data_IF_258634923289
#
_entry.id   IF_258634923289
#
_cell.length_a   1.000
_cell.length_b   1.000
_cell.length_c   1.000
_cell.angle_alpha   90.00
_cell.angle_beta   90.00
_cell.angle_gamma   90.00
#
_symmetry.space_group_name_H-M   'P 1'
#
loop_
_entity.id
_entity.type
_entity.pdbx_description
1 polymer ?
#
# COMPACT_ATOMS: atom_id res chain seq x y z
N UNK A 1 30.81 5.49 -62.76
CA UNK A 1 30.28 5.85 -63.96
C UNK A 1 28.78 6.36 -63.36
N UNK A 2 28.09 7.34 -62.89
CA UNK A 2 26.80 7.68 -63.06
C UNK A 2 25.84 7.17 -62.13
N UNK A 3 25.07 7.64 -61.26
CA UNK A 3 24.51 9.35 -61.38
C UNK A 3 23.47 9.50 -60.07
N UNK A 4 23.96 10.15 -58.80
CA UNK A 4 23.03 11.68 -58.94
C UNK A 4 21.58 11.38 -59.38
N UNK A 5 20.64 11.67 -57.91
CA UNK A 5 19.51 12.42 -57.94
C UNK A 5 18.25 11.94 -57.03
N UNK A 6 17.95 12.74 -56.27
CA UNK A 6 17.26 13.99 -55.89
C UNK A 6 16.62 13.93 -54.62
N UNK A 7 16.82 15.12 -54.27
CA UNK A 7 16.38 15.96 -53.40
C UNK A 7 14.73 15.67 -53.75
N UNK A 8 13.45 15.56 -52.82
CA UNK A 8 12.66 15.83 -52.68
C UNK A 8 12.11 16.52 -51.32
N UNK A 9 11.50 17.77 -50.75
CA UNK A 9 11.18 17.94 -49.92
C UNK A 9 9.70 18.06 -49.61
N UNK A 10 9.04 17.64 -48.31
CA UNK A 10 7.96 17.19 -48.33
C UNK A 10 7.94 18.10 -46.77
N UNK A 11 7.64 19.43 -46.50
CA UNK A 11 7.19 19.99 -45.95
C UNK A 11 5.25 19.67 -45.50
N UNK A 12 4.85 19.55 -44.39
CA UNK A 12 3.57 19.58 -43.83
C UNK A 12 3.86 19.38 -42.49
N UNK A 13 3.06 20.34 -42.44
CA UNK A 13 2.07 21.18 -41.58
C UNK A 13 1.95 20.69 -39.96
N UNK A 14 2.51 21.51 -39.05
CA UNK A 14 1.85 21.69 -38.07
C UNK A 14 0.57 22.02 -37.55
N UNK A 15 0.31 21.54 -36.69
CA UNK A 15 -1.23 21.38 -35.95
C UNK A 15 -0.95 22.06 -34.30
N UNK A 16 -1.57 23.04 -33.98
CA UNK A 16 -1.36 23.23 -32.77
C UNK A 16 -2.49 22.83 -31.88
N UNK A 17 -1.53 21.97 -30.87
CA UNK A 17 -2.82 21.30 -29.57
C UNK A 17 -3.21 22.34 -29.08
N UNK A 18 -4.61 22.56 -29.42
CA UNK A 18 -5.33 23.23 -28.34
C UNK A 18 -5.26 22.78 -26.82
N UNK A 19 -4.70 23.93 -26.12
CA UNK A 19 -5.24 23.91 -24.45
C UNK A 19 -6.45 24.10 -23.94
N UNK A 20 -6.28 22.96 -22.75
CA UNK A 20 -8.00 23.12 -22.28
C UNK A 20 -8.45 24.14 -21.16
N UNK A 21 -9.22 25.00 -21.50
CA UNK A 21 -9.37 25.73 -20.54
C UNK A 21 -10.26 25.01 -19.45
N UNK A 22 -10.44 25.93 -18.15
CA UNK A 22 -10.60 25.37 -17.08
C UNK A 22 -12.00 25.42 -16.86
N UNK A 23 -12.83 24.12 -16.70
CA UNK A 23 -14.13 24.72 -16.82
C UNK A 23 -14.63 24.42 -14.95
N UNK A 24 -15.28 25.84 -15.02
CA UNK A 24 -16.17 26.46 -13.90
C UNK A 24 -17.18 25.25 -13.63
N UNK A 25 -17.14 24.18 -12.50
CA UNK A 25 -18.13 23.85 -12.13
C UNK A 25 -18.54 24.52 -10.87
N UNK A 26 -20.29 24.71 -10.95
CA UNK A 26 -20.96 25.38 -9.85
C UNK A 26 -21.70 24.45 -8.62
N UNK A 27 -21.16 25.04 -8.07
CA UNK A 27 -20.97 23.95 -6.17
C UNK A 27 -22.81 23.99 -5.84
N UNK A 28 -23.44 23.28 -6.47
CA UNK A 28 -24.88 23.37 -6.11
C UNK A 28 -24.60 22.83 -4.26
N UNK A 29 -25.04 23.33 -3.63
CA UNK A 29 -25.51 23.02 -1.96
C UNK A 29 -26.67 22.68 -2.19
N UNK A 30 -26.38 20.97 -1.62
CA UNK A 30 -27.71 20.03 -1.05
C UNK A 30 -27.49 19.95 0.23
N UNK A 31 -28.06 20.37 0.97
CA UNK A 31 -27.90 19.72 2.81
C UNK A 31 -28.90 18.51 3.07
N UNK A 32 -28.35 17.56 3.67
CA UNK A 32 -29.61 16.66 4.52
C UNK A 32 -29.92 17.32 5.86
N UNK A 33 -31.25 17.17 6.38
CA UNK A 33 -32.33 17.46 6.95
C UNK A 33 -31.43 16.37 8.23
N UNK A 34 -31.81 17.01 9.69
CA UNK A 34 -31.55 15.81 10.36
C UNK A 34 -33.90 15.28 10.80
N UNK A 35 -33.97 13.61 10.78
CA UNK A 35 -34.85 12.84 11.16
C UNK A 35 -34.61 12.45 12.87
N UNK A 36 -35.02 13.38 13.92
CA UNK A 36 -35.59 12.94 15.02
C UNK A 36 -36.30 11.70 15.59
N UNK A 37 -36.27 10.61 16.03
CA UNK A 37 -37.06 9.42 16.37
C UNK A 37 -36.56 9.47 17.74
N UNK A 38 -38.00 9.61 18.51
CA UNK A 38 -38.17 9.48 19.73
C UNK A 38 -38.20 8.11 20.54
N UNK A 39 -37.97 7.71 21.99
CA UNK A 39 -38.87 7.10 22.84
C UNK A 39 -38.13 7.02 23.60
N UNK A 40 -38.49 7.07 24.94
CA UNK A 40 -39.54 6.95 26.07
C UNK A 40 -38.99 5.65 26.87
N UNK A 41 -38.78 5.17 28.15
CA UNK A 41 -39.63 5.65 28.91
C UNK A 41 -38.78 4.59 30.60
N UNK A 42 -39.11 5.71 31.48
CA UNK A 42 -39.77 5.46 33.03
C UNK A 42 -38.33 4.68 33.86
N UNK A 43 -38.09 5.01 35.00
CA UNK A 43 -38.64 4.63 36.38
C UNK A 43 -37.81 5.82 36.99
N UNK A 44 -38.57 6.68 38.05
CA UNK A 44 -38.36 6.73 39.16
C UNK A 44 -38.77 5.81 40.34
N UNK A 45 -38.44 5.51 41.85
CA UNK A 45 -38.77 6.95 42.83
C UNK A 45 -37.86 6.95 43.76
N UNK A 46 -37.37 7.70 44.68
CA UNK A 46 -37.85 8.26 46.08
C UNK A 46 -36.13 7.97 47.10
N UNK A 47 -36.03 9.57 47.72
CA UNK A 47 -36.67 10.11 48.62
C UNK A 47 -35.26 10.22 49.61
N UNK A 48 -34.66 11.50 50.20
CA UNK A 48 -34.91 11.87 51.20
C UNK A 48 -33.97 13.23 51.55
N UNK A 49 -34.60 13.89 51.82
CA UNK A 49 -34.37 15.39 52.56
C UNK A 49 -32.85 16.31 52.58
N UNK A 50 -33.44 17.58 52.55
CA UNK A 50 -32.63 18.65 53.10
C UNK A 50 -31.77 18.42 54.25
N UNK A 51 -30.87 19.93 54.18
CA UNK A 51 -31.48 21.04 54.59
C UNK A 51 -30.24 22.28 53.85
N UNK A 52 -30.93 23.45 53.44
CA UNK A 52 -30.09 24.53 53.23
C UNK A 52 -29.01 25.39 53.26
N UNK A 53 -28.56 25.17 52.42
CA UNK A 53 -27.04 26.54 52.35
C UNK A 53 -27.03 27.38 51.63
N UNK A 54 -27.47 28.70 51.44
CA UNK A 54 -27.61 29.66 50.33
C UNK A 54 -26.25 29.89 49.48
N UNK A 55 -26.43 29.36 49.03
CA UNK A 55 -25.69 29.66 47.50
C UNK A 55 -26.06 30.90 46.47
N UNK A 56 -25.36 32.16 46.49
CA UNK A 56 -25.20 32.73 45.48
C UNK A 56 -25.84 32.90 44.26
N UNK A 57 -26.85 33.26 43.41
CA UNK A 57 -27.13 32.82 41.79
C UNK A 57 -25.54 33.01 41.63
N UNK A 58 -25.24 31.95 40.63
CA UNK A 58 -23.60 32.28 40.35
C UNK A 58 -24.68 32.79 38.70
N UNK A 59 -24.04 33.83 37.78
CA UNK A 59 -23.97 34.66 37.30
C UNK A 59 -23.81 33.43 35.73
N UNK A 60 -24.28 33.49 35.23
CA UNK A 60 -23.83 32.19 33.91
C UNK A 60 -23.05 33.01 33.33
N UNK A 61 -21.64 32.48 33.54
CA UNK A 61 -20.41 32.95 32.58
C UNK A 61 -20.59 32.53 31.14
N UNK A 62 -20.93 33.16 30.53
CA UNK A 62 -20.54 33.99 29.07
C UNK A 62 -19.46 32.74 28.56
N UNK A 63 -20.03 32.44 27.60
CA UNK A 63 -18.82 31.04 27.10
C UNK A 63 -17.85 32.28 26.49
N UNK A 64 -16.51 32.50 27.29
CA UNK A 64 -15.34 33.04 26.82
C UNK A 64 -15.00 32.97 25.24
N UNK A 65 -15.31 33.77 24.49
CA UNK A 65 -15.09 34.05 23.51
C UNK A 65 -13.32 33.17 23.23
N UNK A 66 -13.43 32.17 22.45
CA UNK A 66 -11.97 31.42 22.18
C UNK A 66 -10.73 33.19 21.77
N UNK A 67 -9.88 33.26 22.08
CA UNK A 67 -8.71 34.41 21.87
C UNK A 67 -8.60 33.83 20.31
N UNK A 68 -8.91 35.02 20.08
CA UNK A 68 -8.41 35.09 18.18
C UNK A 68 -6.93 34.12 18.01
N UNK A 69 -6.14 35.10 18.66
CA UNK A 69 -4.79 34.67 18.38
C UNK A 69 -4.02 33.35 19.05
N UNK A 70 -4.75 32.56 19.62
CA UNK A 70 -4.90 31.28 20.13
C UNK A 70 -5.28 30.75 19.19
N UNK A 71 -6.42 30.78 19.00
CA UNK A 71 -7.29 30.06 17.56
C UNK A 71 -6.26 30.03 16.23
N UNK A 72 -5.72 31.71 16.11
CA UNK A 72 -4.91 31.59 15.08
C UNK A 72 -3.41 31.17 15.15
N UNK A 73 -2.95 31.02 16.08
CA UNK A 73 -1.39 29.54 16.43
C UNK A 73 -2.01 28.73 16.13
N UNK A 74 -3.33 28.07 17.20
CA UNK A 74 -3.26 26.81 16.74
C UNK A 74 -3.53 26.11 15.15
N UNK A 75 -4.11 27.30 14.06
CA UNK A 75 -4.69 26.90 13.43
C UNK A 75 -3.13 26.80 11.99
N UNK A 76 -2.33 27.91 12.84
CA UNK A 76 -0.64 27.84 11.84
C UNK A 76 0.00 26.48 11.91
N UNK A 77 -0.37 26.29 13.14
CA UNK A 77 0.49 24.89 14.01
C UNK A 77 -0.12 23.51 12.65
N UNK A 78 -1.30 23.73 13.12
CA UNK A 78 -2.59 22.63 12.26
C UNK A 78 -1.78 22.64 10.78
N UNK A 79 -1.63 24.15 10.58
CA UNK A 79 -1.41 24.20 8.74
C UNK A 79 -0.21 23.45 8.46
N UNK A 80 1.05 24.03 9.29
CA UNK A 80 2.25 23.43 9.67
C UNK A 80 2.08 21.54 9.34
N UNK A 81 1.65 21.78 10.36
CA UNK A 81 1.63 19.39 10.36
C UNK A 81 1.35 18.94 9.20
N UNK A 82 0.22 19.97 8.69
CA UNK A 82 -1.15 19.19 7.51
C UNK A 82 0.38 19.29 6.14
N UNK A 83 1.03 20.66 6.13
CA UNK A 83 1.95 20.34 4.94
C UNK A 83 2.62 19.16 5.19
N UNK A 84 4.14 18.89 6.39
CA UNK A 84 4.70 18.41 6.35
C UNK A 84 4.21 16.89 6.14
N UNK A 85 2.91 16.67 6.38
CA UNK A 85 2.26 15.18 6.33
C UNK A 85 1.89 15.13 4.80
N UNK A 86 1.45 16.04 4.54
CA UNK A 86 1.19 16.03 2.99
C UNK A 86 2.32 16.18 1.79
N UNK A 87 3.42 16.34 2.88
CA UNK A 87 4.76 16.22 1.78
C UNK A 87 5.19 14.65 2.14
N UNK A 88 5.13 14.39 2.99
CA UNK A 88 5.50 12.91 3.62
C UNK A 88 4.29 11.71 2.57
N UNK A 89 3.33 12.33 2.45
CA UNK A 89 2.05 11.03 1.80
C UNK A 89 2.28 11.15 0.36
N UNK A 90 2.84 12.39 -0.29
CA UNK A 90 3.43 12.47 -1.59
C UNK A 90 4.61 11.61 -2.15
N UNK A 91 5.45 12.06 -0.82
CA UNK A 91 6.56 10.96 -1.41
C UNK A 91 6.56 9.60 -1.23
N UNK A 92 5.33 9.21 -0.29
CA UNK A 92 4.57 7.80 0.00
C UNK A 92 3.96 7.33 -1.27
N UNK A 93 3.53 8.20 -2.03
CA UNK A 93 2.40 7.77 -3.12
C UNK A 93 4.00 7.72 -4.45
N UNK A 94 4.70 8.68 -4.46
CA UNK A 94 5.68 8.09 -5.60
C UNK A 94 6.26 7.01 -5.45
N UNK A 95 6.70 6.63 -4.28
CA UNK A 95 7.49 5.74 -3.98
C UNK A 95 7.00 4.17 -4.04
N UNK A 96 5.70 3.99 -4.50
CA UNK A 96 5.02 3.08 -4.28
C UNK A 96 3.78 3.02 -5.12
N UNK A 97 4.13 4.06 -6.14
CA UNK A 97 2.90 4.30 -7.17
C UNK A 97 2.92 3.17 -8.21
N UNK A 98 3.88 2.13 -8.38
CA UNK A 98 4.16 0.97 -9.34
C UNK A 98 3.49 -0.48 -8.26
N UNK A 99 2.91 -0.38 -6.86
CA UNK A 99 3.43 -1.43 -6.06
C UNK A 99 2.10 -2.59 -6.62
N UNK A 100 1.10 -2.01 -7.49
CA UNK A 100 -0.07 -2.49 -8.49
C UNK A 100 0.62 -3.25 -9.16
N UNK A 101 0.98 -2.30 -10.70
CA UNK A 101 1.69 -3.51 -11.64
C UNK A 101 2.74 -4.26 -11.16
N UNK A 102 3.43 -4.09 -10.21
CA UNK A 102 4.41 -5.16 -9.83
C UNK A 102 3.85 -6.01 -9.26
N UNK A 103 2.68 -6.20 -8.44
CA UNK A 103 2.15 -7.39 -7.87
C UNK A 103 1.60 -8.08 -9.18
N UNK A 104 0.71 -7.32 -10.00
CA UNK A 104 0.58 -8.43 -10.99
C UNK A 104 1.15 -9.12 -11.74
N UNK A 105 2.49 -8.42 -12.37
CA UNK A 105 3.91 -9.31 -12.92
C UNK A 105 4.63 -10.32 -11.80
N UNK A 106 4.11 -10.38 -10.98
CA UNK A 106 4.93 -10.92 -9.95
C UNK A 106 4.48 -12.93 -10.23
N UNK A 107 2.94 -13.40 -10.49
CA UNK A 107 2.80 -15.08 -11.49
C UNK A 107 3.70 -14.53 -12.43
N UNK A 108 3.76 -14.03 -13.38
CA UNK A 108 4.62 -13.89 -14.45
C UNK A 108 5.84 -14.83 -13.94
N UNK A 109 6.55 -13.80 -13.41
CA UNK A 109 7.98 -14.47 -12.62
C UNK A 109 7.52 -15.94 -11.94
N UNK A 110 6.70 -16.38 -11.29
CA UNK A 110 6.52 -17.68 -10.29
C UNK A 110 6.75 -18.62 -11.53
N UNK A 111 5.39 -18.44 -12.59
CA UNK A 111 5.72 -19.06 -13.51
C UNK A 111 6.83 -19.70 -14.29
N UNK A 112 7.33 -18.36 -14.76
CA UNK A 112 8.97 -18.43 -15.27
C UNK A 112 10.06 -19.43 -14.20
N UNK A 113 9.83 -19.41 -13.52
CA UNK A 113 10.57 -19.88 -12.39
C UNK A 113 10.27 -21.30 -11.99
N UNK A 114 8.55 -21.29 -12.33
CA UNK A 114 8.27 -22.96 -12.27
C UNK A 114 8.85 -23.85 -13.90
N UNK A 115 8.80 -22.82 -14.66
CA UNK A 115 8.69 -23.46 -16.35
C UNK A 115 10.60 -24.07 -15.80
N UNK A 116 11.29 -23.12 -15.39
CA UNK A 116 13.07 -23.56 -15.38
C UNK A 116 13.09 -24.42 -14.85
N UNK A 117 12.51 -25.09 -13.82
CA UNK A 117 12.76 -25.45 -12.70
C UNK A 117 11.99 -26.76 -13.39
N UNK A 118 10.88 -26.87 -13.70
CA UNK A 118 10.09 -28.17 -14.53
C UNK A 118 10.63 -28.69 -15.77
N UNK A 119 11.62 -28.19 -16.79
CA UNK A 119 11.67 -28.36 -17.52
C UNK A 119 13.15 -29.41 -17.68
N UNK A 120 12.65 -30.32 -18.47
CA UNK A 120 13.36 -31.80 -18.11
C UNK A 120 15.27 -31.86 -18.77
N UNK A 121 15.12 -30.63 -19.30
CA UNK A 121 16.74 -30.36 -19.95
C UNK A 121 17.20 -28.97 -19.42
N UNK A 122 17.64 -28.67 -18.21
CA UNK A 122 18.14 -27.61 -18.46
C UNK A 122 19.33 -27.04 -18.84
N UNK A 123 20.05 -27.96 -19.60
CA UNK A 123 21.13 -27.04 -20.69
C UNK A 123 20.50 -26.83 -22.46
N UNK A 124 19.59 -27.28 -22.59
CA UNK A 124 18.68 -27.04 -23.79
C UNK A 124 18.70 -25.45 -24.40
N UNK A 125 19.03 -24.88 -25.50
CA UNK A 125 19.21 -23.57 -25.91
C UNK A 125 18.17 -22.75 -25.08
N UNK A 126 16.31 -23.42 -25.60
CA UNK A 126 15.36 -22.89 -24.97
C UNK A 126 15.18 -22.27 -23.98
N UNK A 127 15.94 -23.39 -22.84
CA UNK A 127 15.88 -23.36 -21.25
C UNK A 127 16.85 -22.20 -21.37
N UNK A 128 18.15 -22.28 -21.88
CA UNK A 128 18.95 -20.74 -21.83
C UNK A 128 18.06 -19.53 -22.04
N UNK A 129 17.38 -19.24 -23.11
CA UNK A 129 16.94 -18.29 -23.91
C UNK A 129 15.47 -17.60 -22.38
N UNK A 130 14.86 -18.90 -21.63
CA UNK A 130 14.08 -18.68 -21.09
C UNK A 130 14.42 -18.06 -19.49
N UNK A 131 15.88 -18.55 -19.49
CA UNK A 131 16.66 -17.87 -18.37
C UNK A 131 17.15 -16.53 -18.51
N UNK A 132 17.25 -16.36 -19.29
CA UNK A 132 17.91 -14.45 -19.62
C UNK A 132 16.88 -14.08 -19.71
N UNK A 133 15.52 -13.92 -20.09
CA UNK A 133 14.47 -13.23 -19.93
C UNK A 133 13.96 -13.40 -18.29
N UNK A 134 14.02 -14.24 -17.77
CA UNK A 134 13.59 -14.17 -16.16
C UNK A 134 14.66 -13.22 -15.77
N UNK A 135 16.15 -13.67 -15.40
CA UNK A 135 16.82 -13.07 -14.85
C UNK A 135 17.05 -11.50 -15.74
N UNK A 136 16.44 -11.01 -16.51
CA UNK A 136 16.23 -9.64 -17.25
C UNK A 136 15.04 -8.99 -16.18
N UNK A 137 13.98 -9.40 -16.30
CA UNK A 137 13.07 -9.63 -15.61
C UNK A 137 13.06 -9.06 -14.20
N UNK A 138 13.81 -10.02 -13.52
CA UNK A 138 14.44 -10.15 -11.67
C UNK A 138 15.04 -8.81 -11.76
N UNK A 139 15.87 -8.30 -12.64
CA UNK A 139 17.04 -7.32 -12.63
C UNK A 139 15.92 -5.83 -12.99
N UNK A 140 14.99 -5.70 -13.95
CA UNK A 140 14.26 -4.86 -13.99
C UNK A 140 13.38 -4.66 -12.71
N UNK A 141 13.07 -5.49 -12.33
CA UNK A 141 12.00 -5.65 -10.52
C UNK A 141 13.13 -4.88 -9.48
N UNK A 142 14.09 -5.41 -9.50
CA UNK A 142 15.54 -4.79 -8.73
C UNK A 142 15.59 -3.33 -8.89
N UNK A 143 15.53 -2.78 -9.79
CA UNK A 143 16.03 -1.69 -10.50
C UNK A 143 14.23 -0.86 -9.87
N UNK A 144 13.67 -1.18 -10.27
CA UNK A 144 12.42 -0.75 -9.34
C UNK A 144 11.91 -0.59 -8.04
N UNK A 145 13.25 -1.14 -7.46
CA UNK A 145 13.27 -1.35 -6.14
C UNK A 145 12.63 -2.73 -5.03
N UNK A 146 11.91 -3.52 -6.63
CA UNK A 146 11.17 -5.09 -5.67
C UNK A 146 12.23 -6.02 -5.57
N UNK A 147 12.15 -6.34 -4.34
CA UNK A 147 13.57 -7.34 -4.05
C UNK A 147 12.69 -8.45 -3.34
N UNK A 148 13.46 -9.87 -3.91
CA UNK A 148 12.55 -11.29 -3.74
C UNK A 148 13.31 -11.25 -1.88
N UNK A 149 12.57 -11.93 -1.64
CA UNK A 149 12.73 -12.59 -0.15
C UNK A 149 13.63 -13.81 -0.32
N UNK A 150 14.71 -14.05 -0.23
CA UNK A 150 15.76 -15.13 0.07
C UNK A 150 16.23 -15.43 1.00
N UNK A 151 17.12 -17.10 0.94
CA UNK A 151 16.97 -17.89 1.74
C UNK A 151 16.08 -17.53 3.44
N UNK A 152 14.84 -18.19 3.21
CA UNK A 152 14.06 -18.30 4.08
C UNK A 152 14.14 -19.88 4.75
N UNK A 153 14.43 -20.73 4.20
CA UNK A 153 14.94 -21.91 4.67
C UNK A 153 15.76 -22.05 5.69
N UNK A 154 15.35 -22.72 6.89
CA UNK A 154 15.55 -22.91 8.14
C UNK A 154 15.57 -21.62 9.31
N UNK A 155 14.40 -20.52 8.70
CA UNK A 155 14.15 -19.50 9.24
C UNK A 155 13.22 -20.06 10.19
N UNK A 156 13.14 -18.98 11.30
CA UNK A 156 11.98 -18.79 12.06
C UNK A 156 10.32 -18.02 11.23
N UNK A 157 8.93 -19.06 11.31
CA UNK A 157 8.12 -17.96 10.55
C UNK A 157 7.85 -16.44 11.36
N UNK A 158 7.45 -15.67 10.75
CA UNK A 158 7.39 -14.29 10.65
C UNK A 158 6.15 -13.84 10.20
N UNK A 159 5.03 -14.05 10.99
CA UNK A 159 3.56 -14.01 10.37
C UNK A 159 3.22 -12.30 9.48
N UNK A 160 4.25 -11.63 9.43
CA UNK A 160 4.59 -10.07 9.17
C UNK A 160 4.88 -10.56 7.97
N UNK A 161 5.71 -10.95 7.11
CA UNK A 161 5.97 -11.73 5.93
C UNK A 161 5.91 -12.69 5.14
N UNK A 162 5.85 -13.53 6.32
CA UNK A 162 5.45 -15.06 5.84
C UNK A 162 3.98 -15.56 5.74
N UNK A 163 3.42 -16.26 4.83
CA UNK A 163 1.99 -17.12 5.22
C UNK A 163 2.24 -18.99 5.16
N UNK A 164 2.30 -19.58 6.15
CA UNK A 164 2.65 -21.07 6.18
C UNK A 164 1.30 -21.36 5.32
N UNK A 165 1.23 -21.98 4.13
CA UNK A 165 -0.10 -22.88 3.97
C UNK A 165 0.07 -24.35 4.05
N UNK A 166 1.14 -24.74 4.72
CA UNK A 166 1.43 -26.52 4.67
C UNK A 166 2.65 -26.47 6.23
N UNK A 167 1.79 -27.50 6.99
CA UNK A 167 2.98 -28.15 8.13
C UNK A 167 3.20 -29.47 7.76
N UNK A 168 4.63 -29.71 7.70
CA UNK A 168 4.62 -31.13 6.77
C UNK A 168 5.92 -31.80 7.62
N UNK A 169 6.46 -32.92 7.84
CA UNK A 169 7.24 -33.38 8.73
C UNK A 169 8.92 -33.48 7.90
N UNK A 170 9.65 -33.17 8.21
CA UNK A 170 10.94 -32.76 7.68
C UNK A 170 11.89 -33.67 8.64
N UNK A 171 12.71 -34.13 8.22
CA UNK A 171 13.88 -34.27 8.99
C UNK A 171 15.30 -33.95 9.23
N UNK A 172 15.66 -32.36 8.17
CA UNK A 172 16.29 -31.46 8.03
C UNK A 172 16.15 -30.14 8.81
N UNK A 173 14.81 -29.58 9.02
CA UNK A 173 14.49 -28.46 9.34
C UNK A 173 14.06 -28.92 11.03
N UNK A 174 14.54 -28.11 11.82
CA UNK A 174 13.45 -27.68 13.26
C UNK A 174 12.59 -27.76 13.28
N UNK A 175 11.42 -28.11 14.38
CA UNK A 175 9.99 -28.30 14.62
C UNK A 175 10.11 -26.59 14.46
N UNK A 176 8.82 -25.76 13.76
CA UNK A 176 8.42 -24.58 13.70
C UNK A 176 9.08 -23.91 12.30
N UNK A 177 10.38 -24.26 11.99
CA UNK A 177 11.18 -23.20 11.00
C UNK A 177 10.43 -23.63 9.72
N UNK A 178 10.72 -22.81 8.36
CA UNK A 178 10.44 -22.44 7.43
C UNK A 178 11.02 -23.90 6.78
N UNK A 179 10.35 -25.03 5.90
CA UNK A 179 10.79 -26.17 5.67
C UNK A 179 11.07 -25.74 3.86
N UNK A 180 10.11 -24.88 3.58
CA UNK A 180 10.26 -25.41 2.23
C UNK A 180 9.65 -24.24 1.75
N UNK A 181 10.07 -23.22 0.33
CA UNK A 181 9.03 -22.00 -0.04
C UNK A 181 8.28 -22.31 -1.35
N UNK A 182 6.95 -22.17 -1.31
CA UNK A 182 6.21 -22.59 -2.64
C UNK A 182 6.00 -21.55 -3.01
N UNK A 183 5.91 -20.10 -2.91
CA UNK A 183 5.91 -18.70 -3.37
C UNK A 183 7.06 -18.08 -2.97
N UNK A 184 7.76 -17.52 -3.58
CA UNK A 184 8.62 -16.19 -3.23
C UNK A 184 8.02 -14.89 -3.00
N UNK A 185 8.45 -14.58 -1.57
CA UNK A 185 7.75 -13.22 -0.98
C UNK A 185 8.64 -11.97 -1.74
N UNK A 186 7.77 -11.02 -1.76
CA UNK A 186 8.62 -9.61 -2.37
C UNK A 186 8.16 -8.58 -1.82
N UNK A 187 9.09 -7.18 -1.52
CA UNK A 187 9.34 -6.66 -1.10
C UNK A 187 9.36 -5.44 -1.78
N UNK A 188 8.91 -4.52 -2.13
CA UNK A 188 9.02 -2.84 -2.50
C UNK A 188 9.44 -2.00 -1.86
N UNK A 189 10.78 -1.50 -1.56
CA UNK A 189 11.56 -0.65 -0.53
C UNK A 189 11.72 -1.64 0.39
N UNK A 190 10.62 -0.97 1.65
CA UNK A 190 10.57 -1.20 2.69
C UNK A 190 9.17 -2.03 3.61
N UNK A 191 7.92 -1.89 1.99
CA UNK A 191 6.46 -2.22 2.41
C UNK A 191 6.73 -3.61 1.77
N UNK A 192 5.60 -4.67 2.29
CA UNK A 192 5.32 -6.06 1.97
C UNK A 192 4.76 -5.75 0.39
N UNK A 193 5.05 -6.29 -0.86
CA UNK A 193 4.49 -6.28 -1.73
C UNK A 193 3.37 -7.89 -1.66
N UNK A 194 4.06 -8.95 -1.06
CA UNK A 194 3.30 -10.34 -1.40
C UNK A 194 4.58 -11.07 -0.27
N UNK A 195 3.63 -11.71 0.65
CA UNK A 195 4.08 -12.78 1.86
C UNK A 195 4.79 -14.12 0.96
N UNK A 196 5.82 -14.34 1.44
CA UNK A 196 6.14 -15.46 0.83
C UNK A 196 5.51 -16.59 1.57
N UNK A 197 4.81 -17.44 0.59
CA UNK A 197 4.16 -18.87 1.04
C UNK A 197 5.25 -20.12 1.11
N UNK A 198 5.36 -20.57 2.16
CA UNK A 198 6.02 -21.08 2.78
C UNK A 198 5.44 -22.37 3.95
N UNK A 199 6.32 -23.74 3.61
CA UNK A 199 5.98 -25.12 4.60
C UNK A 199 7.10 -24.58 5.36
N UNK A 200 5.97 -24.96 6.64
CA UNK A 200 6.90 -24.99 8.19
C UNK A 200 6.87 -26.66 8.21
N UNK A 201 8.49 -26.87 9.11
CA UNK A 201 8.50 -28.03 9.57
C UNK A 201 7.88 -28.43 11.04
N UNK A 202 7.27 -29.55 10.79
CA UNK A 202 6.35 -30.23 11.67
C UNK A 202 7.44 -31.21 12.74
N UNK A 203 8.29 -30.93 12.54
CA UNK A 203 10.23 -31.62 13.42
C UNK A 203 9.77 -33.18 12.72
N UNK A 204 11.03 -34.03 12.89
CA UNK A 204 11.42 -35.58 12.51
C UNK A 204 9.95 -36.02 12.20
N UNK A 205 9.79 -36.95 11.18
CA UNK A 205 8.93 -37.96 11.15
C UNK A 205 9.35 -39.14 12.35
N UNK A 206 8.12 -39.39 12.74
CA UNK A 206 7.80 -40.56 13.82
C UNK A 206 8.33 -42.00 13.27
#
# INVERSE_FOLDING_TARGET
>A
MFKKKSEEEKKSEETPVAEPKPAEETVSSEEPKAEAGKSDEAEKPAEAEKPAEEAKPAEPEKPKEPDWKTLYAITLADFDNYKKRAARDREDVYRYAESDILKDILPTVDNLALALTSGEDAASPFAKGVRMVYDGLLKALADHGAKPMADLVGKELDPNFHEAIATLPSAEVEEGKISNVAKTGWTLNDKLLRAAQVVVSAGKPE
#
